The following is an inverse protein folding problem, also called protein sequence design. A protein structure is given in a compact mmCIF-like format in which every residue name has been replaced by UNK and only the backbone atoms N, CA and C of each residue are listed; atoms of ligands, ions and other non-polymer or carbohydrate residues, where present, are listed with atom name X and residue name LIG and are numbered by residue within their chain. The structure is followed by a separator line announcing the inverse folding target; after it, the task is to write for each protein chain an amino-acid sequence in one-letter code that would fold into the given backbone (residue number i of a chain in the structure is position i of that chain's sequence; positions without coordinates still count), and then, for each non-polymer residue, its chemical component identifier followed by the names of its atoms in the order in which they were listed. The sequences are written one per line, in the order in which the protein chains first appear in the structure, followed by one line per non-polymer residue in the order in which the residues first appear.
data_IF_310334788193
#
_entry.id   IF_310334788193
#
_cell.length_a   1.000
_cell.length_b   1.000
_cell.length_c   1.000
_cell.angle_alpha   90.00
_cell.angle_beta   90.00
_cell.angle_gamma   90.00
#
_symmetry.space_group_name_H-M   'P 1'
#
loop_
_entity.id
_entity.type
_entity.pdbx_description
1 polymer ?
#
# COMPACT_ATOMS: atom_id res chain seq x y z
N UNK A 1 -62.19 -18.42 -6.08
CA UNK A 1 -60.26 -18.13 -6.38
C UNK A 1 -59.60 -19.04 -5.42
N UNK A 2 -59.25 -19.88 -5.72
CA UNK A 2 -58.70 -21.45 -4.27
C UNK A 2 -57.47 -20.64 -3.78
N UNK A 3 -57.58 -20.33 -2.78
CA UNK A 3 -57.05 -19.94 -1.25
C UNK A 3 -55.99 -20.74 -1.17
N UNK A 4 -55.85 -21.52 -0.93
CA UNK A 4 -54.86 -22.83 -1.15
C UNK A 4 -53.79 -22.85 -1.92
N UNK A 5 -53.87 -22.58 -3.30
CA UNK A 5 -53.27 -22.84 -4.24
C UNK A 5 -52.38 -21.21 -4.42
N UNK A 6 -52.94 -20.25 -4.22
CA UNK A 6 -52.43 -19.10 -4.10
C UNK A 6 -51.48 -18.98 -2.86
N UNK A 7 -51.67 -19.57 -2.06
CA UNK A 7 -50.47 -19.61 -1.06
C UNK A 7 -49.37 -20.51 -1.24
N UNK A 8 -49.76 -22.13 -1.85
CA UNK A 8 -48.39 -22.55 -2.64
C UNK A 8 -48.10 -21.95 -3.09
N UNK A 9 -48.60 -21.25 -4.49
CA UNK A 9 -47.91 -20.16 -5.43
C UNK A 9 -46.98 -19.20 -5.19
N UNK A 10 -47.45 -18.52 -4.13
CA UNK A 10 -46.31 -17.33 -3.21
C UNK A 10 -45.14 -18.10 -2.40
N UNK A 11 -45.45 -19.28 -1.54
CA UNK A 11 -44.41 -19.75 -0.94
C UNK A 11 -43.28 -20.26 -2.28
N UNK A 12 -43.91 -21.17 -3.33
CA UNK A 12 -43.24 -21.49 -4.37
C UNK A 12 -41.93 -20.27 -5.07
N UNK A 13 -42.43 -19.54 -5.40
CA UNK A 13 -42.30 -18.22 -5.68
C UNK A 13 -40.79 -17.37 -4.92
N UNK A 14 -41.57 -17.52 -3.45
CA UNK A 14 -40.65 -16.82 -2.59
C UNK A 14 -39.15 -18.02 -2.29
N UNK A 15 -39.67 -18.86 -2.80
CA UNK A 15 -37.99 -20.59 -2.32
C UNK A 15 -37.42 -19.83 -3.49
N UNK A 16 -37.97 -20.16 -4.70
CA UNK A 16 -37.05 -19.09 -5.91
C UNK A 16 -36.51 -18.11 -6.43
N UNK A 17 -37.21 -17.01 -5.37
CA UNK A 17 -36.43 -15.42 -5.50
C UNK A 17 -34.93 -15.74 -4.58
N UNK A 18 -35.46 -16.80 -3.47
CA UNK A 18 -34.08 -16.75 -2.22
C UNK A 18 -33.15 -17.56 -2.80
N UNK A 19 -33.45 -18.95 -3.47
CA UNK A 19 -32.34 -19.68 -4.50
C UNK A 19 -31.76 -18.92 -5.36
N UNK A 20 -32.17 -17.58 -6.00
CA UNK A 20 -31.70 -17.18 -7.01
C UNK A 20 -30.55 -15.88 -6.11
N UNK A 21 -31.08 -15.31 -5.19
CA UNK A 21 -30.28 -14.58 -4.72
C UNK A 21 -29.43 -15.15 -4.22
N UNK A 22 -29.36 -16.47 -3.38
CA UNK A 22 -27.94 -17.17 -3.02
C UNK A 22 -27.30 -17.47 -4.27
N UNK A 23 -27.47 -18.11 -4.94
CA UNK A 23 -26.76 -18.09 -6.21
C UNK A 23 -26.47 -16.71 -6.74
N UNK A 24 -26.74 -14.92 -6.97
CA UNK A 24 -25.77 -14.38 -7.20
C UNK A 24 -25.01 -13.93 -6.06
N UNK A 25 -25.35 -14.35 -4.72
CA UNK A 25 -24.03 -13.93 -3.25
C UNK A 25 -23.14 -15.05 -3.88
N UNK A 26 -23.56 -16.13 -4.16
CA UNK A 26 -22.33 -17.37 -3.98
C UNK A 26 -21.13 -16.90 -5.64
N UNK A 27 -22.09 -16.10 -6.45
CA UNK A 27 -21.16 -15.50 -7.53
C UNK A 27 -20.48 -14.61 -7.58
N UNK A 28 -21.24 -13.58 -6.70
CA UNK A 28 -20.58 -12.64 -6.23
C UNK A 28 -19.12 -12.59 -4.79
N UNK A 29 -19.42 -13.24 -4.57
CA UNK A 29 -18.30 -13.64 -3.11
C UNK A 29 -17.30 -14.63 -4.16
N UNK A 30 -17.51 -15.83 -5.19
CA UNK A 30 -16.68 -16.62 -6.33
C UNK A 30 -16.08 -15.71 -6.91
N UNK A 31 -16.39 -14.21 -7.34
CA UNK A 31 -15.94 -13.74 -8.08
C UNK A 31 -14.81 -12.85 -7.51
N UNK A 32 -15.19 -12.31 -6.08
CA UNK A 32 -14.33 -11.54 -5.54
C UNK A 32 -12.92 -12.48 -4.77
N UNK A 33 -13.21 -13.90 -4.86
CA UNK A 33 -11.81 -14.49 -4.73
C UNK A 33 -11.71 -14.71 -6.69
N UNK A 34 -10.52 -13.95 -6.79
CA UNK A 34 -9.95 -13.58 -8.35
C UNK A 34 -9.06 -14.99 -8.23
N UNK A 35 -10.32 -16.06 -9.44
CA UNK A 35 -9.87 -17.28 -9.86
C UNK A 35 -8.91 -16.64 -10.92
N UNK A 36 -6.98 -17.20 -11.20
CA UNK A 36 -6.71 -17.21 -12.04
C UNK A 36 -7.33 -17.73 -12.86
N UNK A 37 -8.53 -17.52 -13.67
CA UNK A 37 -9.08 -17.82 -14.89
C UNK A 37 -8.35 -16.85 -16.01
N UNK A 38 -7.31 -17.19 -16.61
CA UNK A 38 -6.59 -16.85 -17.94
C UNK A 38 -8.18 -15.84 -18.69
N UNK A 39 -8.27 -14.58 -18.42
CA UNK A 39 -9.01 -14.12 -19.69
C UNK A 39 -8.61 -13.89 -20.85
N UNK A 40 -8.91 -14.52 -21.40
CA UNK A 40 -8.80 -14.31 -23.26
C UNK A 40 -8.49 -13.10 -23.63
N UNK A 41 -9.39 -11.70 -22.90
CA UNK A 41 -9.24 -10.85 -23.33
C UNK A 41 -8.12 -9.43 -22.65
N UNK A 42 -6.62 -9.91 -22.82
CA UNK A 42 -6.09 -9.12 -22.31
C UNK A 42 -5.71 -7.84 -23.13
N UNK A 43 -5.78 -6.24 -22.14
CA UNK A 43 -6.18 -5.31 -22.70
C UNK A 43 -4.87 -5.35 -23.43
N UNK A 44 -4.94 -4.42 -24.88
CA UNK A 44 -4.21 -4.00 -25.58
C UNK A 44 -4.01 -2.55 -24.92
N UNK A 45 -2.95 -2.61 -24.44
CA UNK A 45 -2.48 -0.77 -23.57
C UNK A 45 -2.13 0.33 -24.56
N UNK A 46 -1.56 -0.76 -26.04
CA UNK A 46 -1.09 0.37 -27.14
C UNK A 46 -2.04 0.80 -27.77
N UNK A 47 -2.99 -0.18 -27.88
CA UNK A 47 -4.54 0.47 -28.51
C UNK A 47 -5.27 1.29 -27.69
N UNK A 48 -5.23 1.04 -26.69
CA UNK A 48 -5.53 2.02 -25.90
C UNK A 48 -5.13 3.62 -25.54
N UNK A 49 -4.16 3.73 -26.08
CA UNK A 49 -3.27 4.73 -25.96
C UNK A 49 -2.73 5.18 -24.28
N UNK A 50 -2.51 4.30 -23.90
CA UNK A 50 -1.85 4.03 -22.39
C UNK A 50 -0.03 3.25 -22.37
N UNK A 51 0.34 4.12 -22.30
CA UNK A 51 1.71 3.99 -22.13
C UNK A 51 2.05 3.14 -20.63
N UNK A 52 3.00 1.51 -21.03
CA UNK A 52 3.41 0.92 -19.91
C UNK A 52 4.33 0.38 -20.36
N UNK A 53 5.78 0.54 -19.91
CA UNK A 53 6.39 -0.45 -20.05
C UNK A 53 6.63 -1.62 -20.05
N UNK A 54 7.48 -2.33 -20.70
CA UNK A 54 7.31 -3.78 -20.33
C UNK A 54 7.88 -4.49 -19.19
N UNK A 55 8.56 -3.67 -18.54
CA UNK A 55 9.20 -4.31 -17.54
C UNK A 55 8.51 -4.13 -16.27
N UNK A 56 7.61 -3.30 -16.45
CA UNK A 56 6.38 -3.02 -15.67
C UNK A 56 5.69 -3.83 -15.49
N UNK A 57 4.72 -4.49 -16.37
CA UNK A 57 4.45 -5.60 -16.78
C UNK A 57 4.27 -6.65 -16.88
N UNK A 58 5.81 -6.93 -17.00
CA UNK A 58 6.95 -8.42 -16.54
C UNK A 58 7.21 -8.40 -15.57
N UNK A 59 6.98 -7.62 -14.04
CA UNK A 59 7.64 -7.66 -13.52
C UNK A 59 6.76 -8.77 -12.09
N UNK A 60 8.30 -9.87 -11.64
CA UNK A 60 7.96 -10.49 -11.00
C UNK A 60 7.31 -10.90 -9.58
N UNK A 61 6.00 -11.32 -9.41
CA UNK A 61 5.96 -11.27 -8.16
C UNK A 61 5.12 -12.46 -7.80
N UNK A 62 4.93 -13.56 -8.50
CA UNK A 62 4.56 -14.86 -8.84
C UNK A 62 5.27 -15.82 -7.15
N UNK A 63 4.77 -16.02 -6.58
CA UNK A 63 4.96 -17.17 -5.12
C UNK A 63 4.85 -15.95 -3.72
N UNK A 64 4.47 -14.67 -4.29
CA UNK A 64 4.28 -13.30 -3.24
C UNK A 64 2.89 -13.70 -2.74
N UNK A 65 2.55 -13.27 -1.34
CA UNK A 65 1.71 -13.95 -0.58
C UNK A 65 1.46 -13.20 0.45
N UNK A 66 0.48 -12.24 0.48
CA UNK A 66 0.23 -11.01 1.19
C UNK A 66 -0.88 -11.35 2.68
N UNK A 67 -1.15 -10.78 3.67
CA UNK A 67 -2.34 -10.84 4.42
C UNK A 67 -2.27 -9.24 5.04
N UNK A 68 -3.79 -9.21 5.31
CA UNK A 68 -3.89 -7.66 6.55
C UNK A 68 -3.43 -7.69 7.54
N UNK A 69 -2.80 -6.41 7.87
CA UNK A 69 -1.63 -6.04 8.91
C UNK A 69 -2.74 -5.01 9.91
N UNK A 70 -2.37 -5.39 11.24
CA UNK A 70 -2.70 -3.89 11.92
C UNK A 70 -1.47 -3.46 12.42
N UNK A 71 -1.37 -2.40 13.15
CA UNK A 71 -0.39 -1.49 13.72
C UNK A 71 -0.71 -0.52 14.42
N UNK A 72 -0.17 -0.17 15.13
CA UNK A 72 0.23 1.33 16.27
C UNK A 72 1.15 2.13 15.40
N UNK A 73 0.90 3.99 15.92
CA UNK A 73 1.71 4.35 15.88
C UNK A 73 2.76 4.33 17.33
N UNK A 74 4.13 4.58 16.68
CA UNK A 74 4.55 4.91 17.93
C UNK A 74 4.47 6.17 18.63
N UNK A 75 4.74 6.50 20.10
CA UNK A 75 4.71 7.46 20.68
C UNK A 75 6.64 7.90 21.02
N UNK A 76 6.91 8.79 20.49
CA UNK A 76 8.46 9.50 20.55
C UNK A 76 8.76 9.64 22.13
N UNK A 77 7.74 10.09 22.81
CA UNK A 77 7.83 11.36 24.15
C UNK A 77 9.24 10.97 25.05
N UNK A 78 8.84 9.67 25.68
CA UNK A 78 9.91 8.73 25.98
C UNK A 78 11.35 8.57 25.49
N UNK A 79 11.36 8.86 24.55
CA UNK A 79 12.50 8.48 23.59
C UNK A 79 13.07 9.88 23.62
N UNK A 80 12.29 10.76 23.19
CA UNK A 80 12.81 12.23 23.20
C UNK A 80 13.58 13.21 24.38
N UNK A 81 12.24 12.88 25.71
CA UNK A 81 12.73 13.26 26.73
C UNK A 81 14.31 13.54 27.29
N UNK A 82 15.18 12.67 27.27
CA UNK A 82 16.47 12.67 27.41
C UNK A 82 17.49 13.38 26.29
N UNK A 83 16.91 13.87 25.00
CA UNK A 83 17.78 14.01 24.12
C UNK A 83 17.11 16.14 23.40
N UNK A 84 18.17 16.58 23.99
CA UNK A 84 18.41 17.96 23.55
C UNK A 84 18.27 18.59 22.14
N UNK A 85 18.33 17.38 21.05
CA UNK A 85 18.43 17.82 19.76
C UNK A 85 17.69 17.13 19.03
N UNK A 86 16.74 16.83 19.92
CA UNK A 86 14.83 16.00 19.45
C UNK A 86 13.99 16.99 20.17
N UNK A 87 12.73 16.84 19.16
CA UNK A 87 11.61 17.40 18.96
C UNK A 87 10.59 16.73 19.08
N UNK A 88 9.11 16.24 19.59
CA UNK A 88 8.37 15.64 19.25
C UNK A 88 6.98 16.73 19.03
N UNK A 89 6.13 16.14 18.31
CA UNK A 89 4.70 17.23 17.55
C UNK A 89 3.44 16.31 17.75
N UNK A 90 2.49 16.41 17.32
CA UNK A 90 1.39 15.33 17.02
C UNK A 90 1.09 14.40 18.01
N UNK A 91 1.33 15.31 19.24
CA UNK A 91 0.78 14.32 20.62
C UNK A 91 1.88 12.87 21.24
N UNK A 92 3.57 13.71 20.30
CA UNK A 92 4.39 12.46 20.33
C UNK A 92 4.70 11.73 19.73
N UNK A 93 3.64 11.61 18.45
CA UNK A 93 3.70 10.95 17.33
C UNK A 93 4.35 11.13 16.41
N UNK A 94 5.28 12.17 16.33
CA UNK A 94 6.39 12.50 14.96
C UNK A 94 7.06 13.11 16.25
N UNK A 95 8.84 12.50 15.58
CA UNK A 95 9.90 12.68 15.97
C UNK A 95 10.23 13.65 14.98
N UNK A 96 11.36 15.06 15.36
CA UNK A 96 11.80 15.66 14.38
C UNK A 96 13.71 16.02 15.37
N UNK A 97 14.19 16.12 14.21
CA UNK A 97 15.88 16.75 14.54
C UNK A 97 16.09 17.42 13.43
N UNK A 98 17.67 17.74 13.88
CA UNK A 98 18.88 18.40 12.89
C UNK A 98 19.31 17.22 12.30
N UNK A 99 20.25 17.49 11.18
CA UNK A 99 21.43 16.61 10.69
C UNK A 99 22.55 16.98 11.20
N UNK A 100 23.15 16.79 12.11
CA UNK A 100 24.43 16.88 12.93
C UNK A 100 25.63 17.08 12.06
N UNK A 101 25.64 16.41 10.40
CA UNK A 101 26.93 16.66 10.05
C UNK A 101 26.10 17.08 8.37
N UNK A 102 26.82 17.51 7.97
CA UNK A 102 26.84 17.60 6.24
C UNK A 102 26.42 16.19 5.69
N UNK A 103 25.40 15.97 5.32
CA UNK A 103 24.76 14.47 4.61
C UNK A 103 24.62 14.88 3.40
N UNK A 104 25.13 14.42 2.14
CA UNK A 104 25.41 14.71 0.94
C UNK A 104 24.11 14.01 0.63
N UNK A 105 23.36 15.08 -0.45
CA UNK A 105 22.01 14.15 -1.09
C UNK A 105 21.81 14.15 -2.77
N UNK A 106 23.16 14.60 -3.06
CA UNK A 106 23.92 15.23 -4.47
C UNK A 106 24.36 13.59 -5.69
N UNK A 107 24.65 12.63 -4.79
CA UNK A 107 24.92 11.34 -5.44
C UNK A 107 23.47 10.49 -5.34
N UNK A 108 23.51 10.21 -6.74
CA UNK A 108 22.01 8.93 -7.08
C UNK A 108 21.71 7.96 -5.98
N UNK A 109 22.83 7.36 -5.20
CA UNK A 109 22.69 6.64 -4.54
C UNK A 109 22.47 6.73 -3.02
N UNK A 110 22.47 8.05 -2.80
CA UNK A 110 21.94 8.26 -1.27
C UNK A 110 22.95 7.98 -0.28
N UNK A 111 24.02 7.20 -0.84
CA UNK A 111 24.83 6.24 0.06
C UNK A 111 24.97 7.16 2.02
N UNK A 112 25.26 8.41 1.50
CA UNK A 112 25.61 9.07 3.04
C UNK A 112 24.38 9.44 3.64
N UNK A 113 23.44 9.26 3.20
CA UNK A 113 22.32 9.38 3.75
C UNK A 113 21.45 8.33 4.31
N UNK A 114 21.94 7.16 3.52
CA UNK A 114 21.52 5.63 3.70
C UNK A 114 22.20 5.43 5.22
N UNK A 115 23.21 5.77 5.20
CA UNK A 115 24.53 5.60 6.37
C UNK A 115 23.83 6.58 7.40
N UNK A 116 23.79 7.59 6.88
CA UNK A 116 23.28 8.16 8.31
C UNK A 116 21.62 7.92 8.97
N UNK A 117 20.65 7.34 7.98
CA UNK A 117 19.60 6.92 8.77
C UNK A 117 19.70 5.69 9.12
N UNK A 118 20.54 4.82 8.97
CA UNK A 118 21.10 3.00 9.35
C UNK A 118 21.74 3.94 11.08
N UNK A 119 22.56 4.53 10.83
CA UNK A 119 23.32 5.16 12.30
C UNK A 119 22.79 5.56 13.75
N UNK A 120 21.81 6.81 12.64
CA UNK A 120 21.37 8.54 13.31
C UNK A 120 20.07 8.15 13.89
N UNK A 121 19.07 7.51 12.77
CA UNK A 121 17.71 7.62 12.63
C UNK A 121 17.31 6.55 13.44
N UNK A 122 16.33 6.54 14.59
CA UNK A 122 15.44 5.61 15.54
C UNK A 122 14.44 4.82 14.15
N UNK A 123 15.59 2.92 15.00
CA UNK A 123 15.28 2.14 13.95
C UNK A 123 15.37 2.78 12.52
N UNK A 124 16.30 3.36 12.22
CA UNK A 124 16.67 3.65 10.43
C UNK A 124 16.21 2.32 9.51
N UNK A 125 16.97 1.00 9.97
CA UNK A 125 16.71 -0.15 9.12
C UNK A 125 15.96 -0.24 8.60
N UNK A 126 14.29 -0.24 9.31
CA UNK A 126 13.02 -0.23 8.49
C UNK A 126 12.71 0.22 7.21
N UNK A 127 13.77 1.71 6.66
CA UNK A 127 12.96 2.36 6.04
C UNK A 127 14.16 1.94 5.02
N UNK A 128 12.86 2.34 3.41
CA UNK A 128 13.58 2.04 2.31
C UNK A 128 12.99 3.50 1.47
N UNK A 129 13.72 4.06 0.50
CA UNK A 129 13.77 4.97 -0.49
C UNK A 129 11.99 5.04 -0.83
N UNK A 130 11.37 5.87 -0.41
CA UNK A 130 10.14 5.93 -1.59
C UNK A 130 10.31 6.80 -2.70
N UNK A 131 10.52 7.99 -2.73
CA UNK A 131 10.30 9.14 -3.35
C UNK A 131 11.39 10.75 -2.61
N UNK A 132 11.92 11.66 -3.69
CA UNK A 132 12.83 12.06 -3.92
C UNK A 132 12.77 13.24 -4.95
N UNK A 133 12.91 14.71 -4.58
CA UNK A 133 12.60 15.86 -4.94
C UNK A 133 13.10 16.64 -4.98
N UNK A 134 13.66 17.94 -5.50
CA UNK A 134 14.92 19.02 -5.37
C UNK A 134 14.97 19.20 -3.60
N UNK A 135 13.89 19.30 -2.96
CA UNK A 135 13.71 19.96 -1.69
C UNK A 135 13.48 18.54 -0.42
N UNK A 136 13.06 17.83 -1.23
CA UNK A 136 13.11 16.22 0.23
C UNK A 136 13.17 15.28 -0.30
N UNK A 137 13.81 14.23 0.29
CA UNK A 137 13.94 12.73 0.20
C UNK A 137 12.87 12.26 1.47
N UNK A 138 12.04 11.27 0.94
CA UNK A 138 11.48 10.45 1.58
C UNK A 138 11.21 9.26 1.83
N UNK A 139 11.56 8.18 3.19
CA UNK A 139 11.41 7.06 2.93
C UNK A 139 10.30 6.34 3.47
N UNK A 140 9.69 5.10 3.39
CA UNK A 140 8.81 4.94 3.33
C UNK A 140 9.36 3.29 4.24
N UNK A 141 8.42 3.23 5.36
CA UNK A 141 8.76 2.02 6.62
C UNK A 141 8.68 0.65 5.71
N UNK A 142 9.04 -0.06 6.00
CA UNK A 142 8.70 -1.31 5.53
C UNK A 142 8.01 -2.33 6.61
N UNK A 143 7.24 -3.66 5.85
CA UNK A 143 7.08 -4.42 6.98
C UNK A 143 7.09 -5.77 5.68
N UNK A 144 8.03 -6.68 6.32
CA UNK A 144 8.57 -8.17 6.00
C UNK A 144 8.98 -7.51 4.33
N UNK A 145 9.47 -6.58 3.83
CA UNK A 145 10.23 -6.14 3.03
C UNK A 145 9.75 -5.76 1.84
N UNK A 146 8.22 -5.07 2.65
CA UNK A 146 7.47 -4.34 1.90
C UNK A 146 7.13 -2.97 2.15
N UNK A 147 7.05 -2.02 1.63
CA UNK A 147 6.75 -0.52 2.11
C UNK A 147 5.16 -0.60 2.40
N UNK A 148 4.85 0.18 3.75
CA UNK A 148 3.41 1.03 4.00
C UNK A 148 3.13 1.81 3.30
N UNK A 149 2.36 1.64 2.29
CA UNK A 149 2.61 2.55 0.74
C UNK A 149 1.12 4.07 1.31
N UNK A 150 2.11 4.95 1.11
CA UNK A 150 1.04 6.41 1.00
C UNK A 150 0.37 6.52 2.63
N UNK A 151 1.36 6.04 3.82
CA UNK A 151 1.37 6.10 5.40
C UNK A 151 2.08 7.25 5.88
N UNK A 152 1.22 8.19 6.13
CA UNK A 152 2.25 9.66 6.92
C UNK A 152 2.54 9.18 8.26
N UNK A 153 2.00 8.18 9.05
CA UNK A 153 2.12 7.68 10.21
C UNK A 153 3.49 6.60 10.37
N UNK A 154 4.02 6.00 9.07
CA UNK A 154 5.40 5.25 8.55
C UNK A 154 6.11 6.10 7.40
N UNK A 155 6.46 6.72 7.83
CA UNK A 155 7.46 7.65 6.78
C UNK A 155 8.26 8.74 7.84
N UNK A 156 9.34 8.57 7.10
CA UNK A 156 10.81 9.53 7.29
C UNK A 156 11.37 10.26 6.56
N UNK A 157 11.39 11.88 6.55
CA UNK A 157 11.36 12.63 5.33
C UNK A 157 12.58 13.87 5.66
N UNK A 158 13.41 13.76 4.97
CA UNK A 158 14.61 14.82 5.60
C UNK A 158 14.46 16.27 4.71
N UNK A 159 14.68 17.27 4.57
CA UNK A 159 14.66 18.54 4.18
C UNK A 159 15.90 18.72 3.51
N UNK A 160 15.86 18.95 1.91
CA UNK A 160 17.36 19.25 1.79
C UNK A 160 17.41 20.46 1.19
N UNK A 161 18.80 21.53 1.69
CA UNK A 161 19.04 22.59 1.40
C UNK A 161 20.44 22.55 0.72
N UNK A 162 20.84 22.86 -0.12
CA UNK A 162 21.79 23.24 -1.27
C UNK A 162 22.27 21.86 -1.40
N UNK A 163 21.38 20.61 -1.52
CA UNK A 163 22.41 19.14 -2.16
C UNK A 163 22.49 18.60 -0.88
N UNK A 164 21.89 19.11 1.12
CA UNK A 164 22.21 18.62 1.68
C UNK A 164 21.16 18.42 2.43
N UNK A 165 21.25 17.19 3.49
CA UNK A 165 20.16 16.82 4.48
C UNK A 165 20.49 18.06 5.51
N UNK A 166 19.14 18.57 5.85
CA UNK A 166 19.18 19.86 7.45
C UNK A 166 18.46 19.42 8.41
N UNK A 167 17.62 18.79 7.95
CA UNK A 167 16.39 18.37 9.23
C UNK A 167 15.63 17.12 9.10
N UNK A 168 15.12 16.87 9.82
CA UNK A 168 13.97 15.32 9.36
C UNK A 168 12.92 15.24 10.32
N UNK A 169 12.35 14.88 9.78
CA UNK A 169 10.81 14.01 10.66
C UNK A 169 10.71 12.66 10.46
N UNK A 170 10.14 12.27 11.54
CA UNK A 170 9.85 11.10 11.27
C UNK A 170 8.43 10.35 11.89
N UNK A 171 7.89 9.25 11.56
CA UNK A 171 6.90 8.60 11.62
C UNK A 171 6.88 7.04 11.91
N UNK A 172 6.74 6.70 13.01
CA UNK A 172 6.65 4.97 12.89
C UNK A 172 5.74 4.11 13.42
N UNK A 173 5.42 3.44 12.75
CA UNK A 173 3.96 2.25 12.82
C UNK A 173 5.26 1.29 13.80
N UNK A 174 4.34 0.90 15.06
CA UNK A 174 4.99 -0.75 15.34
C UNK A 174 4.23 -0.96 15.79
N UNK A 175 4.41 -2.34 16.63
CA UNK A 175 3.58 -3.80 16.78
C UNK A 175 2.84 -3.86 15.46
N UNK A 176 3.73 -4.34 14.46
CA UNK A 176 2.67 -4.48 13.08
C UNK A 176 2.90 -6.22 13.03
N UNK A 177 1.80 -6.24 12.83
CA UNK A 177 1.31 -7.67 13.25
C UNK A 177 -0.02 -8.48 12.25
N UNK A 178 -0.23 -9.53 11.81
CA UNK A 178 -1.34 -10.31 11.09
C UNK A 178 -2.74 -9.35 11.81
N UNK A 179 -3.80 -9.30 10.69
CA UNK A 179 -4.25 -8.92 11.55
C UNK A 179 -5.54 -10.03 12.01
N UNK A 180 -5.98 -9.68 13.29
CA UNK A 180 -6.79 -10.67 14.07
C UNK A 180 -8.06 -11.49 13.24
N UNK A 181 -8.51 -12.35 13.33
CA UNK A 181 -10.01 -12.87 12.27
C UNK A 181 -9.60 -14.02 11.86
N UNK A 182 -10.91 -14.95 11.73
CA UNK A 182 -10.83 -16.25 10.92
C UNK A 182 -10.70 -16.17 9.11
N UNK A 183 -10.85 -15.06 8.79
CA UNK A 183 -10.79 -14.18 7.76
C UNK A 183 -9.79 -13.77 6.93
N UNK A 184 -8.49 -14.21 7.65
CA UNK A 184 -7.28 -13.24 7.30
C UNK A 184 -6.17 -13.90 6.49
N UNK A 185 -6.49 -15.11 5.18
CA UNK A 185 -5.29 -15.92 5.25
C UNK A 185 -4.46 -15.05 4.41
N UNK A 186 -3.44 -15.63 3.98
CA UNK A 186 -1.92 -14.81 3.07
C UNK A 186 -2.66 -15.48 1.66
N UNK A 187 -2.60 -14.08 1.00
CA UNK A 187 -3.51 -14.44 -0.59
C UNK A 187 -2.43 -14.02 -1.55
N UNK A 188 -2.77 -14.85 -2.67
CA UNK A 188 -1.60 -14.37 -3.91
C UNK A 188 -2.07 -12.89 -4.11
N UNK A 189 -0.96 -11.88 -4.48
CA UNK A 189 -1.09 -10.90 -5.01
C UNK A 189 -0.98 -11.04 -6.53
N UNK A 190 -2.27 -9.78 -7.11
CA UNK A 190 -2.28 -9.85 -8.47
C UNK A 190 -1.06 -9.36 -9.23
N UNK A 191 -0.86 -9.78 -10.27
CA UNK A 191 0.83 -10.00 -11.38
C UNK A 191 0.09 -8.14 -11.89
N UNK A 192 1.48 -7.16 -11.96
CA UNK A 192 1.48 -5.82 -12.19
C UNK A 192 0.25 -5.67 -13.48
N UNK A 193 0.53 -6.20 -14.49
CA UNK A 193 -0.66 -6.41 -15.84
C UNK A 193 -2.16 -6.40 -15.48
N UNK A 194 -2.50 -7.40 -14.62
CA UNK A 194 -3.54 -7.37 -13.58
C UNK A 194 -4.02 -6.17 -12.78
N UNK A 195 -3.19 -5.52 -12.60
CA UNK A 195 -3.76 -4.60 -11.67
C UNK A 195 -3.98 -3.22 -12.03
N UNK A 196 -2.90 -3.48 -13.59
CA UNK A 196 -3.07 -2.17 -14.39
C UNK A 196 -4.09 -2.47 -15.32
N UNK A 197 -4.85 -3.27 -15.70
CA UNK A 197 -6.11 -3.82 -16.38
C UNK A 197 -6.96 -3.31 -15.25
N UNK A 198 -6.76 -3.63 -13.70
CA UNK A 198 -8.02 -3.17 -13.08
C UNK A 198 -8.45 -2.23 -13.05
N UNK A 199 -6.99 -0.84 -13.21
CA UNK A 199 -7.33 0.46 -13.10
C UNK A 199 -8.09 0.67 -14.78
N UNK A 200 -7.74 0.33 -15.86
CA UNK A 200 -8.47 0.39 -16.99
C UNK A 200 -9.85 0.20 -16.74
N UNK A 201 -10.33 -0.94 -16.65
CA UNK A 201 -11.64 -1.27 -16.32
C UNK A 201 -12.22 -0.65 -15.46
N UNK A 202 -11.79 0.03 -14.68
CA UNK A 202 -12.37 0.89 -13.31
C UNK A 202 -12.52 2.53 -14.05
N UNK A 203 -11.73 2.51 -15.16
CA UNK A 203 -11.51 3.98 -15.95
C UNK A 203 -10.88 4.78 -14.86
N UNK A 204 -9.84 4.65 -14.34
CA UNK A 204 -8.68 5.02 -13.56
C UNK A 204 -7.89 5.24 -14.14
N UNK A 205 -7.81 4.72 -15.66
CA UNK A 205 -6.53 5.17 -16.79
C UNK A 205 -7.13 5.43 -17.85
N UNK A 206 -6.87 6.45 -18.53
CA UNK A 206 -7.26 7.10 -19.86
C UNK A 206 -6.92 6.99 -20.82
N UNK A 207 -7.07 7.32 -22.05
CA UNK A 207 -5.79 7.50 -23.12
C UNK A 207 -4.76 8.70 -22.97
N UNK A 208 -3.83 8.12 -23.52
CA UNK A 208 -3.06 9.51 -22.94
C UNK A 208 -2.03 9.31 -21.63
N UNK A 209 -2.77 8.60 -20.35
CA UNK A 209 -1.79 7.84 -19.47
C UNK A 209 -0.62 7.51 -19.54
N UNK A 210 0.40 7.39 -18.71
CA UNK A 210 1.11 6.83 -18.05
C UNK A 210 1.59 6.26 -16.93
N UNK A 211 2.03 5.08 -17.22
CA UNK A 211 2.23 4.27 -15.97
C UNK A 211 3.77 4.05 -15.67
N UNK A 212 4.52 4.61 -15.02
CA UNK A 212 5.75 4.91 -14.77
C UNK A 212 6.70 3.52 -13.89
N UNK A 213 5.65 2.98 -12.95
CA UNK A 213 6.15 1.96 -12.31
C UNK A 213 5.10 1.23 -11.12
N UNK A 214 5.81 0.23 -11.19
CA UNK A 214 4.21 -0.63 -10.63
C UNK A 214 5.19 -1.36 -9.34
N UNK A 215 4.42 -1.08 -7.75
CA UNK A 215 4.68 -1.19 -6.43
C UNK A 215 4.12 -2.15 -5.72
N UNK A 216 4.37 -3.56 -5.14
CA UNK A 216 3.73 -4.34 -4.22
C UNK A 216 4.15 -3.86 -2.60
N UNK A 217 3.11 -2.99 -1.83
CA UNK A 217 2.93 -2.96 -0.33
C UNK A 217 2.15 -3.15 -0.04
N UNK A 218 1.79 -2.61 1.18
CA UNK A 218 0.72 -2.48 2.43
C UNK A 218 0.00 -0.65 2.04
N UNK A 219 -0.88 -1.32 1.69
CA UNK A 219 -1.94 0.26 1.85
C UNK A 219 -2.68 0.27 2.95
N UNK A 220 -2.83 1.83 3.22
CA UNK A 220 -3.22 1.59 4.96
C UNK A 220 -5.26 2.46 4.35
N UNK A 221 -5.39 1.43 4.93
CA UNK A 221 -7.62 2.05 4.61
C UNK A 221 -7.78 2.40 5.69
N UNK A 222 -8.32 3.44 6.20
CA UNK A 222 -8.35 4.10 7.68
C UNK A 222 -10.14 3.81 7.53
N UNK A 223 -10.43 3.00 9.02
CA UNK A 223 -11.61 3.40 9.14
C UNK A 223 -12.23 3.82 10.56
#
# INVERSE_FOLDING_TARGET
MNWKLTKTLFIFVFVLVNIFLILIYINKVTKSQINETESDNEVNFQQEEIKVSKDVLNKDVSGTKMQMITATSKNFKSYAENKSSLETSDSGFTLSGEVDNTVNVSDRNLSDLKDYIINHIYNGKVYQLGDMNSNTVTYEQTYDGYPLLNNNKARLRFNIDDGKATTYKQTLMSKIEPAKGDNNPKKQVITPRKAIESLYFNRYLKAGDEVLDARLGYYSVVR
#
